data_IF_880497110912
#
_entry.id   IF_880497110912
#
_cell.length_a   1.000
_cell.length_b   1.000
_cell.length_c   1.000
_cell.angle_alpha   90.00
_cell.angle_beta   90.00
_cell.angle_gamma   90.00
#
_symmetry.space_group_name_H-M   'P 1'
#
loop_
_entity.id
_entity.type
_entity.pdbx_description
1 polymer ?
#
# COMPACT_ATOMS: atom_id res chain seq x y z
N UNK A 1 -1.70 -6.63 -28.53
CA UNK A 1 -0.06 -6.45 -28.52
C UNK A 1 -0.19 -6.58 -26.65
N UNK A 2 0.38 -7.65 -26.16
CA UNK A 2 1.06 -7.41 -25.17
C UNK A 2 1.61 -6.18 -24.08
N UNK A 3 2.56 -5.46 -25.61
CA UNK A 3 3.18 -4.46 -25.15
C UNK A 3 1.95 -3.06 -24.49
N UNK A 4 1.03 -3.28 -25.62
CA UNK A 4 -0.22 -2.17 -25.78
C UNK A 4 -0.93 -2.14 -24.18
N UNK A 5 -1.33 -3.34 -24.16
CA UNK A 5 -2.10 -3.77 -22.95
C UNK A 5 -1.33 -3.33 -21.92
N UNK A 6 -0.31 -3.75 -21.33
CA UNK A 6 0.81 -3.45 -20.28
C UNK A 6 0.79 -1.99 -20.07
N UNK A 7 1.49 -0.89 -21.04
CA UNK A 7 1.44 0.13 -21.11
C UNK A 7 0.20 0.85 -20.89
N UNK A 8 -0.91 0.41 -20.98
CA UNK A 8 -2.05 0.98 -21.13
C UNK A 8 -2.41 0.67 -19.52
N UNK A 9 -2.15 0.04 -18.84
CA UNK A 9 -2.86 -0.27 -17.49
C UNK A 9 -1.29 0.00 -16.50
N UNK A 10 -0.21 0.48 -16.83
CA UNK A 10 0.56 1.22 -16.27
C UNK A 10 -0.05 2.77 -16.14
N UNK A 11 -0.82 3.31 -17.09
CA UNK A 11 -1.36 4.62 -17.71
C UNK A 11 -1.88 4.77 -16.48
N UNK A 12 -3.42 3.79 -16.74
CA UNK A 12 -4.17 3.28 -15.69
C UNK A 12 -4.09 3.49 -14.33
N UNK A 13 -3.36 3.25 -13.88
CA UNK A 13 -2.72 2.37 -12.79
C UNK A 13 -2.11 4.03 -12.21
N UNK A 14 -1.64 4.81 -12.91
CA UNK A 14 -1.38 5.66 -12.54
C UNK A 14 -1.95 6.93 -12.11
N UNK A 15 -3.03 7.00 -13.28
CA UNK A 15 -4.16 7.90 -12.92
C UNK A 15 -4.72 7.10 -11.87
N UNK A 16 -5.50 6.30 -11.77
CA UNK A 16 -6.07 5.87 -10.91
C UNK A 16 -5.42 6.62 -9.43
N UNK A 17 -4.25 6.50 -9.00
CA UNK A 17 -3.53 6.68 -7.87
C UNK A 17 -3.22 8.16 -8.06
N UNK A 18 -2.86 9.20 -9.14
CA UNK A 18 -2.95 10.41 -8.83
C UNK A 18 -4.46 11.17 -8.33
N UNK A 19 -5.41 10.34 -8.67
CA UNK A 19 -6.57 10.60 -8.20
C UNK A 19 -6.99 10.41 -7.23
N UNK A 20 -6.13 10.11 -6.39
CA UNK A 20 -6.27 9.77 -4.54
C UNK A 20 -5.77 11.23 -3.88
N UNK A 21 -4.86 11.90 -4.75
CA UNK A 21 -3.99 13.16 -4.11
C UNK A 21 -5.17 14.04 -3.51
N UNK A 22 -6.26 14.29 -4.41
CA UNK A 22 -7.18 15.21 -4.12
C UNK A 22 -7.56 15.00 -3.02
N UNK A 23 -8.49 13.46 -2.38
CA UNK A 23 -8.74 13.28 -1.35
C UNK A 23 -8.04 13.03 0.11
N UNK A 24 -6.35 12.96 -0.71
CA UNK A 24 -5.57 13.31 0.41
C UNK A 24 -5.21 14.49 1.15
N UNK A 25 -5.51 15.35 -0.27
CA UNK A 25 -4.96 16.94 0.53
C UNK A 25 -6.39 17.45 1.13
N UNK A 26 -7.37 17.26 1.08
CA UNK A 26 -8.99 17.27 1.69
C UNK A 26 -8.73 16.84 2.74
N UNK A 27 -8.60 15.80 2.98
CA UNK A 27 -7.96 15.00 4.55
C UNK A 27 -6.42 15.53 5.63
N UNK A 28 -6.24 16.79 4.99
CA UNK A 28 -5.30 17.43 5.26
C UNK A 28 -4.00 16.99 5.50
N UNK A 29 -3.72 15.86 4.64
CA UNK A 29 -2.03 14.52 4.87
C UNK A 29 -1.00 15.51 4.29
N UNK A 30 -1.17 16.59 3.53
CA UNK A 30 0.19 17.53 2.97
C UNK A 30 0.61 17.93 4.07
N UNK A 31 0.62 17.87 5.48
CA UNK A 31 1.41 18.61 6.46
C UNK A 31 3.19 18.65 6.58
N UNK A 32 3.68 19.14 6.69
CA UNK A 32 4.85 19.33 7.13
C UNK A 32 5.76 17.73 7.67
N UNK A 33 4.68 17.24 8.61
CA UNK A 33 5.25 16.48 9.22
C UNK A 33 4.28 14.79 8.51
N UNK A 34 3.62 14.81 7.75
CA UNK A 34 3.60 13.54 6.70
C UNK A 34 4.24 13.72 6.07
N UNK A 35 4.74 15.08 5.05
CA UNK A 35 6.05 15.11 3.85
C UNK A 35 7.37 14.88 4.47
N UNK A 36 7.83 14.79 5.80
CA UNK A 36 8.88 14.88 5.74
C UNK A 36 9.22 13.44 6.42
N UNK A 37 7.69 12.69 7.33
CA UNK A 37 7.79 11.21 7.51
C UNK A 37 7.94 10.11 6.15
N UNK A 38 7.28 10.87 4.94
CA UNK A 38 7.27 10.35 4.00
C UNK A 38 8.74 10.36 3.10
N UNK A 39 8.79 11.57 3.15
CA UNK A 39 10.00 12.00 2.98
C UNK A 39 11.49 10.69 2.92
N UNK A 40 11.39 10.87 4.06
CA UNK A 40 12.46 9.38 4.96
C UNK A 40 11.70 8.67 4.78
N UNK A 41 10.74 7.81 4.49
CA UNK A 41 10.45 6.34 3.70
C UNK A 41 10.27 6.39 2.51
N UNK A 42 10.19 7.40 1.17
CA UNK A 42 10.92 7.20 0.02
C UNK A 42 11.73 6.39 -0.27
N UNK A 43 13.31 6.39 0.29
CA UNK A 43 14.38 5.26 0.20
C UNK A 43 13.87 3.84 0.66
N UNK A 44 13.07 3.82 1.71
CA UNK A 44 12.74 2.11 2.72
C UNK A 44 11.99 1.57 1.55
N UNK A 45 10.64 2.49 0.86
CA UNK A 45 9.83 1.99 0.07
C UNK A 45 10.21 0.70 -1.38
N UNK A 46 11.24 1.24 -2.10
CA UNK A 46 11.77 0.63 -2.79
C UNK A 46 12.63 -0.63 -2.04
N UNK A 47 13.61 -0.15 -1.10
CA UNK A 47 14.13 -1.47 -0.61
C UNK A 47 13.17 -2.66 0.06
N UNK A 48 12.45 -2.20 0.53
CA UNK A 48 11.46 -3.00 1.50
C UNK A 48 10.69 -3.71 0.34
N UNK A 49 10.30 -3.34 -0.71
CA UNK A 49 9.41 -3.97 -1.96
C UNK A 49 10.40 -4.86 -2.30
N UNK A 50 12.00 -4.73 -2.76
CA UNK A 50 12.59 -5.59 -3.39
C UNK A 50 12.88 -7.05 -2.57
N UNK A 51 13.36 -6.24 -0.91
CA UNK A 51 13.65 -7.30 -0.02
C UNK A 51 11.78 -8.23 0.12
N UNK A 52 10.98 -7.77 0.14
CA UNK A 52 9.49 -8.32 0.40
C UNK A 52 9.40 -9.52 -1.05
N UNK A 53 9.83 -8.76 -1.73
CA UNK A 53 9.97 -10.06 -3.01
C UNK A 53 10.85 -11.18 -3.22
N UNK A 54 12.23 -10.93 -2.54
CA UNK A 54 13.18 -12.25 -2.30
C UNK A 54 12.81 -12.93 -1.78
N UNK A 55 11.82 -12.44 -0.61
CA UNK A 55 11.63 -13.40 0.88
C UNK A 55 9.86 -14.30 0.12
N UNK A 56 9.41 -13.66 -0.26
CA UNK A 56 8.11 -14.03 -0.68
C UNK A 56 8.77 -15.56 -2.15
N UNK A 57 9.99 -15.23 -2.74
CA UNK A 57 10.42 -16.31 -3.45
C UNK A 57 10.91 -17.87 -2.78
N UNK A 58 11.31 -17.46 -1.58
CA UNK A 58 11.83 -18.62 -0.77
C UNK A 58 11.12 -19.24 0.64
N UNK A 59 9.56 -18.07 0.31
CA UNK A 59 8.50 -18.71 1.26
C UNK A 59 8.19 -20.21 0.81
N UNK A 60 7.61 -21.07 1.77
CA UNK A 60 7.01 -22.24 1.16
C UNK A 60 5.06 -21.67 1.08
N UNK A 61 4.18 -22.03 -0.21
CA UNK A 61 2.79 -21.99 -0.29
C UNK A 61 2.08 -21.83 1.19
N UNK A 62 2.25 -23.35 1.87
CA UNK A 62 1.72 -23.47 2.92
C UNK A 62 2.01 -22.78 4.16
N UNK A 63 3.00 -21.53 4.14
CA UNK A 63 3.20 -20.91 5.09
C UNK A 63 2.92 -19.15 4.48
N UNK A 64 3.00 -18.77 3.84
CA UNK A 64 2.54 -17.83 3.03
C UNK A 64 1.28 -17.51 2.93
N UNK A 65 0.38 -17.99 2.63
CA UNK A 65 -0.95 -18.16 2.72
C UNK A 65 -1.72 -17.70 3.52
N UNK A 66 -1.28 -18.54 5.20
CA UNK A 66 -1.87 -18.87 5.92
C UNK A 66 -1.57 -16.89 6.81
N UNK A 67 -0.12 -16.79 6.83
CA UNK A 67 0.33 -15.25 7.55
C UNK A 67 -0.06 -14.40 6.44
N UNK A 68 -0.04 -14.55 5.50
CA UNK A 68 -0.83 -13.27 4.77
C UNK A 68 -2.32 -12.94 4.89
N UNK A 69 -3.27 -14.08 4.64
CA UNK A 69 -4.78 -13.83 5.17
C UNK A 69 -5.16 -13.70 6.62
N UNK A 70 -3.71 -13.81 7.56
CA UNK A 70 -3.78 -13.63 9.04
C UNK A 70 -3.58 -12.09 9.45
N UNK A 71 -2.44 -11.75 8.93
CA UNK A 71 -1.92 -10.40 9.01
C UNK A 71 -2.90 -9.93 8.27
N UNK A 72 -3.55 -9.71 7.09
CA UNK A 72 -4.24 -8.87 6.72
C UNK A 72 -5.95 -8.86 7.58
N UNK A 73 -6.27 -10.18 8.02
CA UNK A 73 -7.50 -10.32 8.56
C UNK A 73 -7.08 -9.36 10.48
N UNK A 74 -6.08 -9.35 10.56
CA UNK A 74 -5.48 -8.37 12.23
C UNK A 74 -5.40 -7.03 11.68
N UNK A 75 -5.11 -6.49 10.05
CA UNK A 75 -5.32 -5.23 10.20
C UNK A 75 -6.54 -4.32 9.54
N UNK A 76 -7.83 -5.30 8.87
CA UNK A 76 -9.09 -5.18 8.52
C UNK A 76 -9.77 -5.18 10.07
N UNK A 77 -9.37 -6.17 11.14
CA UNK A 77 -10.37 -5.64 12.40
C UNK A 77 -9.69 -4.51 13.21
N UNK A 78 -9.06 -4.37 12.74
CA UNK A 78 -7.95 -2.74 13.90
C UNK A 78 -8.66 -1.89 12.90
N UNK A 79 -8.75 -1.89 11.61
CA UNK A 79 -9.45 -0.64 10.80
C UNK A 79 -10.89 -0.72 11.07
N UNK A 80 -11.42 -1.69 11.14
CA UNK A 80 -13.30 -1.66 11.69
C UNK A 80 -13.21 -0.84 13.10
N UNK A 81 -11.91 -1.56 13.74
CA UNK A 81 -12.21 -0.92 15.58
C UNK A 81 -11.63 0.67 15.48
N UNK A 82 -11.20 1.00 14.52
CA UNK A 82 -10.59 2.67 14.31
C UNK A 82 -11.93 3.57 13.82
N UNK A 83 -12.81 3.10 12.84
CA UNK A 83 -13.71 3.48 12.49
C UNK A 83 -14.75 3.50 13.21
N UNK A 84 -15.11 2.30 13.58
CA UNK A 84 -15.82 2.58 14.88
C UNK A 84 -15.84 3.06 16.26
N UNK A 85 -15.00 3.09 16.68
CA UNK A 85 -14.22 4.29 17.88
C UNK A 85 -14.49 5.11 17.21
N UNK A 86 -13.97 5.96 16.25
CA UNK A 86 -13.78 7.39 15.93
C UNK A 86 -15.29 7.82 15.63
N UNK A 87 -16.73 6.75 15.33
CA UNK A 87 -17.80 7.25 15.20
C UNK A 87 -18.87 7.76 16.64
N UNK A 88 -18.05 7.18 17.98
CA UNK A 88 -18.63 7.25 18.98
C UNK A 88 -17.91 8.16 19.88
#
# INVERSE_FOLDING_TARGET
DPKVLSGTAAIFFAATNALKLIPYFALGQFDATNLTASAVLVPLAPLSTIAGAWLVRRMRPEVFYPFTYATVAVVAVKLLWDGIAGLL
#
